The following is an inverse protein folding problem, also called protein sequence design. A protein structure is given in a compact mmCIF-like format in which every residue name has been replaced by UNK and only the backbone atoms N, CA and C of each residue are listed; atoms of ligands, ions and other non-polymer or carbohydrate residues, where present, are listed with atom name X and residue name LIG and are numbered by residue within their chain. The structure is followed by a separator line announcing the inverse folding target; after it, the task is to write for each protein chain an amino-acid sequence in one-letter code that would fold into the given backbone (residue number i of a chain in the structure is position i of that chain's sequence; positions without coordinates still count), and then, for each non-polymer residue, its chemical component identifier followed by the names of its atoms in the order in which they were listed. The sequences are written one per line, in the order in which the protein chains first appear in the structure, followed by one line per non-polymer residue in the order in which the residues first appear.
data_IF_349271627581
#
_entry.id   IF_349271627581
#
_cell.length_a   1.000
_cell.length_b   1.000
_cell.length_c   1.000
_cell.angle_alpha   90.00
_cell.angle_beta   90.00
_cell.angle_gamma   90.00
#
_symmetry.space_group_name_H-M   'P 1'
#
loop_
_entity.id
_entity.type
_entity.pdbx_description
1 polymer ?
#
# COMPACT_ATOMS: atom_id res chain seq x y z
N UNK A 1 -12.89 -2.31 -20.74
CA UNK A 1 -13.58 -2.92 -18.89
C UNK A 1 -13.21 -2.19 -17.81
N UNK A 2 -14.18 -2.00 -17.31
CA UNK A 2 -13.56 -1.16 -16.12
C UNK A 2 -13.23 -2.47 -14.97
N UNK A 3 -12.05 -2.45 -14.32
CA UNK A 3 -11.24 -2.49 -13.96
C UNK A 3 -11.38 -2.56 -12.08
N UNK A 4 -12.60 -2.14 -11.98
CA UNK A 4 -13.11 -1.93 -10.58
C UNK A 4 -12.70 -2.89 -9.45
N UNK A 5 -11.25 -3.46 -9.26
CA UNK A 5 -11.25 -4.35 -8.67
C UNK A 5 -9.82 -4.91 -8.87
N UNK A 6 -9.10 -4.29 -9.42
CA UNK A 6 -8.14 -5.11 -9.71
C UNK A 6 -6.79 -4.69 -8.63
N UNK A 7 -5.53 -5.80 -8.90
CA UNK A 7 -4.47 -4.91 -8.17
C UNK A 7 -4.04 -3.32 -8.25
N UNK A 8 -3.65 -3.11 -9.51
CA UNK A 8 -3.64 -2.11 -10.26
C UNK A 8 -4.65 -1.15 -9.84
N UNK A 9 -5.49 -1.02 -9.90
CA UNK A 9 -6.91 -0.16 -9.45
C UNK A 9 -6.77 -0.14 -7.73
N UNK A 10 -6.07 -1.13 -7.05
CA UNK A 10 -6.10 -0.53 -5.98
C UNK A 10 -4.74 0.16 -5.36
N UNK A 11 -3.50 -0.33 -6.17
CA UNK A 11 -2.84 0.38 -6.25
C UNK A 11 -3.01 2.09 -6.57
N UNK A 12 -3.28 2.20 -7.59
CA UNK A 12 -4.00 3.89 -7.89
C UNK A 12 -4.40 4.61 -7.03
N UNK A 13 -5.54 3.77 -6.01
CA UNK A 13 -6.28 3.87 -5.16
C UNK A 13 -5.06 4.67 -4.44
N UNK A 14 -4.43 3.54 -4.15
CA UNK A 14 -3.47 3.40 -2.53
C UNK A 14 -2.49 4.54 -2.78
N UNK A 15 -2.19 4.78 -3.99
CA UNK A 15 -0.94 6.13 -4.49
C UNK A 15 -1.83 7.91 -4.18
N UNK A 16 -3.20 7.76 -4.54
CA UNK A 16 -3.77 8.79 -4.08
C UNK A 16 -4.24 9.17 -2.79
N UNK A 17 -4.32 8.37 -2.17
CA UNK A 17 -4.60 8.32 -0.99
C UNK A 17 -3.40 8.72 -0.13
N UNK A 18 -1.66 8.26 -0.68
CA UNK A 18 -1.05 8.82 0.18
C UNK A 18 -0.63 9.92 -0.19
N UNK A 19 -0.68 10.29 -1.92
CA UNK A 19 -0.23 11.66 -2.22
C UNK A 19 -1.42 12.59 -1.17
N UNK A 20 -2.69 12.30 -1.10
CA UNK A 20 -3.46 13.04 0.27
C UNK A 20 -3.40 13.27 1.66
N UNK A 21 -2.58 11.96 1.86
CA UNK A 21 -2.76 12.21 3.27
C UNK A 21 -1.18 12.67 3.47
N UNK A 22 0.35 12.10 2.92
CA UNK A 22 1.00 12.48 2.64
C UNK A 22 1.49 11.22 3.24
N UNK A 23 0.78 10.36 4.09
CA UNK A 23 1.58 9.03 4.70
C UNK A 23 0.26 8.04 4.62
N UNK A 24 0.45 6.29 3.75
CA UNK A 24 -0.25 5.44 3.94
C UNK A 24 0.00 4.34 4.74
N UNK A 25 -0.84 4.34 6.28
CA UNK A 25 -0.45 3.52 6.97
C UNK A 25 -0.93 1.39 6.68
N UNK A 26 -0.44 0.75 6.41
CA UNK A 26 -0.53 -0.68 6.19
C UNK A 26 -1.68 -1.05 6.46
N UNK A 27 -1.96 -1.04 7.70
CA UNK A 27 -3.62 -1.30 8.56
C UNK A 27 -4.96 -0.91 7.96
N UNK A 28 -4.53 0.98 8.02
CA UNK A 28 -5.72 1.63 7.59
C UNK A 28 -5.87 1.21 5.91
N UNK A 29 -4.74 0.60 5.09
CA UNK A 29 -4.74 0.70 3.98
C UNK A 29 -5.68 -0.76 3.75
N UNK A 30 -4.95 -1.44 4.51
CA UNK A 30 -5.81 -2.95 4.64
C UNK A 30 -7.38 -3.17 4.54
N UNK A 31 -7.68 -2.13 5.49
CA UNK A 31 -9.08 -2.04 6.35
C UNK A 31 -9.80 -1.56 5.57
N UNK A 32 -9.66 -0.01 4.32
CA UNK A 32 -10.02 0.41 3.39
C UNK A 32 -10.59 -0.51 2.43
N UNK A 33 -9.40 -1.45 1.63
CA UNK A 33 -9.74 -2.15 0.39
C UNK A 33 -10.63 -3.34 1.15
N UNK A 34 -10.51 -4.01 2.56
CA UNK A 34 -11.24 -4.95 2.47
C UNK A 34 -12.53 -4.46 2.94
N UNK A 35 -12.98 -3.27 2.99
CA UNK A 35 -14.31 -2.89 3.06
C UNK A 35 -15.17 -2.42 1.49
N UNK A 36 -13.86 -1.83 0.80
CA UNK A 36 -14.15 -1.68 -0.73
C UNK A 36 -14.35 -2.91 -1.19
N UNK A 37 -13.59 -3.58 -1.49
CA UNK A 37 -13.33 -4.85 -2.38
C UNK A 37 -13.03 -6.14 -2.06
N UNK A 38 -12.79 -6.11 -0.89
CA UNK A 38 -12.27 -7.67 -0.11
C UNK A 38 -11.66 -8.86 -0.80
N UNK A 39 -11.72 -9.54 -0.34
CA UNK A 39 -11.15 -10.57 -1.06
C UNK A 39 -11.25 -10.92 -2.65
N UNK A 40 -10.19 -10.39 -3.03
CA UNK A 40 -9.49 -11.70 -3.31
C UNK A 40 -7.67 -10.50 -2.82
N UNK A 41 -7.96 -9.21 -2.00
CA UNK A 41 -7.08 -8.67 -2.06
C UNK A 41 -6.34 -7.97 -0.65
N UNK A 42 -7.14 -8.66 -0.08
CA UNK A 42 -6.83 -8.40 1.44
C UNK A 42 -6.44 -10.33 1.89
N UNK A 43 -5.47 -10.46 2.59
CA UNK A 43 -5.65 -11.47 3.45
C UNK A 43 -5.54 -11.28 5.09
N UNK A 44 -5.38 -12.07 5.97
CA UNK A 44 -5.69 -12.27 7.25
C UNK A 44 -4.72 -12.92 7.86
N UNK A 45 -4.12 -12.14 9.16
CA UNK A 45 -3.30 -13.18 9.97
C UNK A 45 -3.64 -14.04 10.79
N UNK A 46 -3.10 -14.93 11.52
CA UNK A 46 -3.20 -15.69 12.90
C UNK A 46 -4.25 -14.85 13.87
N UNK A 47 -4.09 -13.37 14.25
CA UNK A 47 -5.14 -12.52 14.79
C UNK A 47 -6.17 -12.34 14.23
N UNK A 48 -6.28 -12.66 12.97
CA UNK A 48 -7.59 -11.91 12.13
C UNK A 48 -7.47 -10.83 11.43
N UNK A 49 -6.37 -9.68 11.39
CA UNK A 49 -5.79 -8.93 11.18
C UNK A 49 -5.64 -8.80 9.90
N UNK A 50 -5.98 -7.73 9.22
CA UNK A 50 -6.27 -7.90 7.47
C UNK A 50 -4.83 -7.09 7.40
N UNK A 51 -4.11 -7.91 6.21
CA UNK A 51 -2.75 -6.90 5.47
C UNK A 51 -3.40 -7.23 4.01
N UNK A 52 -3.05 -6.15 3.07
CA UNK A 52 -2.98 -6.49 1.90
C UNK A 52 -2.21 -7.49 1.13
N UNK A 53 -2.33 -8.25 0.15
CA UNK A 53 -1.87 -9.30 -0.30
C UNK A 53 -0.59 -8.45 -1.49
N UNK A 54 0.15 -9.62 -1.21
CA UNK A 54 1.28 -9.11 -2.39
C UNK A 54 1.34 -8.76 -3.80
N UNK A 55 0.12 -9.10 -4.20
CA UNK A 55 -0.09 -8.67 -5.66
C UNK A 55 -0.30 -7.22 -5.63
N UNK A 56 -0.67 -6.67 -4.57
CA UNK A 56 -1.74 -5.58 -4.77
C UNK A 56 -0.38 -4.75 -4.07
N UNK A 57 0.42 -5.10 -3.19
CA UNK A 57 1.67 -4.29 -3.09
C UNK A 57 2.74 -4.19 -3.83
N UNK A 58 2.58 -4.95 -5.02
CA UNK A 58 3.80 -5.15 -6.24
C UNK A 58 2.96 -4.16 -7.14
N UNK A 59 2.02 -4.06 -7.13
CA UNK A 59 1.60 -3.35 -8.11
C UNK A 59 2.26 -1.96 -7.91
N UNK A 60 1.71 -1.55 -6.73
CA UNK A 60 1.98 0.03 -6.06
C UNK A 60 3.44 -0.14 -5.69
N UNK A 61 4.01 -0.48 -5.78
CA UNK A 61 5.50 -0.40 -5.72
C UNK A 61 6.05 -0.42 -7.18
N UNK A 62 5.53 -1.10 -7.96
CA UNK A 62 5.70 -0.76 -9.61
C UNK A 62 4.91 0.88 -9.99
N UNK A 63 3.55 0.81 -9.65
CA UNK A 63 3.45 2.25 -10.09
C UNK A 63 4.04 3.36 -9.65
N UNK A 64 4.61 3.46 -8.32
CA UNK A 64 5.20 4.29 -7.72
C UNK A 64 6.75 4.76 -8.09
N UNK A 65 7.05 4.17 -8.73
CA UNK A 65 8.17 4.12 -9.47
C UNK A 65 9.49 4.09 -8.78
N UNK A 66 9.53 3.92 -7.24
CA UNK A 66 10.76 3.99 -6.29
C UNK A 66 10.51 5.29 -5.53
N UNK A 67 10.01 6.12 -5.88
CA UNK A 67 9.77 7.51 -4.99
C UNK A 67 8.80 7.46 -3.46
N UNK A 68 8.25 6.13 -3.93
CA UNK A 68 7.39 5.82 -2.42
C UNK A 68 8.26 4.47 -1.39
N UNK A 69 8.42 5.10 -0.27
CA UNK A 69 9.21 3.60 0.63
C UNK A 69 7.99 3.39 1.92
N UNK A 70 8.72 2.05 2.29
CA UNK A 70 8.02 1.74 3.36
C UNK A 70 9.01 2.29 4.88
N UNK A 71 8.45 2.81 5.57
CA UNK A 71 8.53 3.11 7.29
C UNK A 71 8.82 1.46 7.78
N UNK A 72 9.60 1.05 8.19
CA UNK A 72 9.09 0.15 9.12
C UNK A 72 8.85 -0.09 10.59
N UNK A 73 9.58 1.29 10.84
CA UNK A 73 9.33 1.82 12.73
C UNK A 73 7.76 2.17 12.29
N UNK A 74 6.95 2.99 11.36
CA UNK A 74 6.04 3.68 10.95
C UNK A 74 4.75 2.60 11.37
N UNK A 75 4.98 1.76 10.23
CA UNK A 75 4.25 0.95 9.21
C UNK A 75 3.43 1.63 8.28
N UNK A 76 4.39 2.46 7.91
CA UNK A 76 3.39 3.31 6.52
C UNK A 76 4.03 3.64 5.52
N UNK A 77 4.02 3.65 3.98
CA UNK A 77 4.16 4.20 2.66
C UNK A 77 4.42 6.10 2.93
N UNK A 78 5.53 6.39 2.63
CA UNK A 78 5.48 7.35 2.43
C UNK A 78 6.42 7.80 0.91
N UNK A 79 6.35 9.22 0.56
CA UNK A 79 7.36 9.66 -0.12
C UNK A 79 8.89 9.56 0.42
N UNK A 80 9.97 9.34 -0.27
CA UNK A 80 11.43 9.13 -0.54
C UNK A 80 11.74 10.63 0.05
N UNK A 81 12.82 10.57 1.17
CA UNK A 81 13.43 11.80 1.66
C UNK A 81 14.69 12.05 1.02
N UNK A 82 15.25 12.76 0.67
CA UNK A 82 16.61 13.04 0.08
C UNK A 82 17.78 11.97 1.54
N UNK A 83 17.24 12.06 2.91
CA UNK A 83 17.82 11.11 3.44
C UNK A 83 18.09 10.05 3.36
N UNK A 84 17.12 9.32 2.67
CA UNK A 84 16.54 7.69 2.43
C UNK A 84 17.85 6.90 2.32
N UNK A 85 18.16 5.53 2.80
CA UNK A 85 18.99 4.96 1.93
C UNK A 85 18.67 4.19 0.69
N UNK A 86 19.24 3.83 -0.03
CA UNK A 86 18.93 2.89 -1.11
C UNK A 86 18.15 2.29 -0.67
N UNK A 87 17.08 1.21 -1.87
CA UNK A 87 15.70 0.75 -1.71
C UNK A 87 14.84 1.44 -0.62
N UNK A 88 14.06 0.20 -1.27
CA UNK A 88 12.29 0.96 -0.78
C UNK A 88 11.84 0.66 1.03
N UNK A 89 12.83 0.34 1.72
CA UNK A 89 12.62 0.01 3.03
C UNK A 89 13.08 1.05 3.74
N UNK A 90 12.77 1.61 4.52
CA UNK A 90 13.68 2.75 5.05
C UNK A 90 13.24 2.46 6.87
N UNK A 91 14.00 2.54 7.76
CA UNK A 91 14.06 2.44 9.54
C UNK A 91 12.81 3.86 10.15
#
# INVERSE_FOLDING_TARGET
MATNGSPQAIAAWMLGELERRGRLYSAAAADEVDRMHGAPHVGYDDEGVPFLRPAVVEAFQELSGGDIVWSMSGRYWRRREPSDKPGRQQK
#
